data_IF_390778815384
#
_entry.id   IF_390778815384
#
_cell.length_a   1.000
_cell.length_b   1.000
_cell.length_c   1.000
_cell.angle_alpha   90.00
_cell.angle_beta   90.00
_cell.angle_gamma   90.00
#
_symmetry.space_group_name_H-M   'P 1'
#
loop_
_entity.id
_entity.type
_entity.pdbx_description
1 polymer ?
#
# COMPACT_ATOMS: atom_id res chain seq x y z
N UNK A 1 9.92 5.29 -31.40
CA UNK A 1 9.79 5.08 -30.32
C UNK A 1 8.10 4.59 -29.96
N UNK A 2 7.49 3.39 -29.62
CA UNK A 2 6.57 3.13 -30.01
C UNK A 2 5.50 3.80 -28.95
N UNK A 3 4.13 4.47 -30.08
CA UNK A 3 3.26 5.11 -28.85
C UNK A 3 2.31 4.05 -28.46
N UNK A 4 2.68 3.82 -27.82
CA UNK A 4 1.35 3.17 -27.00
C UNK A 4 0.00 4.30 -26.52
N UNK A 5 -1.24 4.09 -27.36
CA UNK A 5 -2.40 4.11 -26.65
C UNK A 5 -2.98 4.10 -25.52
N UNK A 6 -2.64 4.88 -24.47
CA UNK A 6 -3.52 4.77 -23.12
C UNK A 6 -4.86 5.42 -23.23
N UNK A 7 -5.88 4.18 -23.33
CA UNK A 7 -7.04 4.46 -22.76
C UNK A 7 -7.78 4.90 -21.26
N UNK A 8 -7.50 5.52 -20.78
CA UNK A 8 -7.74 5.64 -19.46
C UNK A 8 -8.94 5.80 -19.58
N UNK A 9 -10.00 5.28 -19.09
CA UNK A 9 -11.17 5.59 -18.32
C UNK A 9 -11.45 6.23 -17.44
N UNK A 10 -12.19 7.13 -17.62
CA UNK A 10 -12.99 8.36 -16.38
C UNK A 10 -14.07 7.47 -15.95
N UNK A 11 -14.17 7.75 -14.55
CA UNK A 11 -15.23 7.62 -14.01
C UNK A 11 -16.58 8.72 -13.68
N UNK A 12 -17.57 8.86 -14.61
CA UNK A 12 -18.20 9.95 -14.56
C UNK A 12 -19.69 10.03 -13.49
N UNK A 13 -19.36 9.29 -12.78
CA UNK A 13 -20.47 9.19 -11.67
C UNK A 13 -19.86 8.29 -10.11
N UNK A 14 -19.76 9.38 -9.49
CA UNK A 14 -19.36 9.75 -8.59
C UNK A 14 -20.71 9.20 -7.67
N UNK A 15 -21.08 8.85 -6.18
CA UNK A 15 -21.83 9.02 -5.29
C UNK A 15 -21.55 9.45 -4.17
N UNK A 16 -22.31 10.78 -3.83
CA UNK A 16 -22.07 11.65 -2.53
C UNK A 16 -22.13 10.79 -0.93
N UNK A 17 -23.28 9.44 -1.35
CA UNK A 17 -23.03 9.14 -0.11
C UNK A 17 -21.71 7.72 0.16
N UNK A 18 -21.32 7.36 -1.24
CA UNK A 18 -19.73 6.51 -1.47
C UNK A 18 -18.91 7.45 -0.70
N UNK A 19 -18.54 8.93 -0.59
CA UNK A 19 -17.46 8.93 -0.02
C UNK A 19 -17.35 9.72 1.08
N UNK A 20 -18.91 9.58 1.76
CA UNK A 20 -19.40 9.89 3.46
C UNK A 20 -18.68 8.18 3.77
N UNK A 21 -19.56 7.37 3.43
CA UNK A 21 -18.58 5.91 3.49
C UNK A 21 -16.91 5.70 3.19
N UNK A 22 -16.45 6.31 2.21
CA UNK A 22 -15.03 6.07 2.10
C UNK A 22 -14.60 6.76 2.97
N UNK A 23 -14.54 7.81 3.83
CA UNK A 23 -14.38 8.69 5.04
C UNK A 23 -14.17 8.03 6.01
N UNK A 24 -15.52 6.93 6.37
CA UNK A 24 -15.20 5.89 7.44
C UNK A 24 -14.30 4.93 7.23
N UNK A 25 -14.43 4.45 6.10
CA UNK A 25 -13.30 3.40 5.44
C UNK A 25 -11.59 3.70 5.72
N UNK A 26 -11.72 4.98 5.95
CA UNK A 26 -9.64 5.35 5.44
C UNK A 26 -9.52 4.97 7.42
N UNK A 27 -10.25 4.95 7.80
CA UNK A 27 -9.67 4.96 9.86
C UNK A 27 -9.58 3.83 9.84
N UNK A 28 -10.00 2.55 9.58
CA UNK A 28 -9.22 1.71 9.78
C UNK A 28 -8.11 0.82 9.30
N UNK A 29 -8.12 1.95 7.77
CA UNK A 29 -6.91 1.23 6.85
C UNK A 29 -5.87 2.27 7.06
N UNK A 30 -5.77 3.58 8.14
CA UNK A 30 -5.11 4.11 8.13
C UNK A 30 -4.20 3.46 9.45
N UNK A 31 -5.05 2.92 10.62
CA UNK A 31 -4.79 2.48 11.77
C UNK A 31 -4.18 1.21 11.24
N UNK A 32 -3.96 0.09 10.70
CA UNK A 32 -3.43 -1.06 9.88
C UNK A 32 -2.09 -0.90 9.32
N UNK A 33 -2.67 0.20 8.05
CA UNK A 33 -1.12 0.76 7.82
C UNK A 33 0.31 1.58 8.40
N UNK A 34 -0.85 1.95 9.60
CA UNK A 34 0.36 2.59 10.92
C UNK A 34 1.08 1.54 11.28
N UNK A 35 0.39 0.26 11.57
CA UNK A 35 0.76 -0.94 12.38
C UNK A 35 1.72 -1.76 11.27
N UNK A 36 1.75 -2.02 10.16
CA UNK A 36 2.74 -2.23 9.28
C UNK A 36 3.90 -1.38 9.30
N UNK A 37 3.71 0.21 9.17
CA UNK A 37 5.06 0.92 9.07
C UNK A 37 5.60 0.97 9.89
N UNK A 38 5.30 0.65 11.36
CA UNK A 38 6.26 0.52 12.82
C UNK A 38 7.01 -1.20 12.31
N UNK A 39 6.15 -2.05 11.98
CA UNK A 39 6.90 -3.35 12.02
C UNK A 39 7.68 -3.07 10.25
N UNK A 40 7.32 -2.29 9.47
CA UNK A 40 8.57 -2.39 8.24
C UNK A 40 9.69 -1.45 8.69
N UNK A 41 9.67 -0.41 9.49
CA UNK A 41 10.76 0.43 10.29
C UNK A 41 11.39 -0.28 10.46
N UNK A 42 11.47 -1.10 11.45
CA UNK A 42 12.01 -2.18 12.60
C UNK A 42 12.41 -3.08 11.76
N UNK A 43 11.66 -3.97 10.48
CA UNK A 43 12.31 -4.60 9.24
C UNK A 43 13.64 -4.05 8.98
N UNK A 44 13.40 -2.86 8.20
CA UNK A 44 14.50 -1.88 7.34
C UNK A 44 15.62 -1.71 8.09
N UNK A 45 15.39 -1.44 9.57
CA UNK A 45 16.17 -1.26 10.53
C UNK A 45 17.21 -2.35 11.02
N UNK A 46 16.98 -3.57 10.80
CA UNK A 46 17.53 -4.93 10.92
C UNK A 46 18.27 -5.45 9.71
N UNK A 47 17.47 -5.06 8.69
CA UNK A 47 17.91 -5.45 6.96
C UNK A 47 19.27 -4.57 6.84
N UNK A 48 19.42 -3.11 7.47
CA UNK A 48 20.40 -2.40 7.34
C UNK A 48 21.73 -3.00 7.95
N UNK A 49 21.32 -3.27 9.34
CA UNK A 49 22.36 -4.11 9.95
C UNK A 49 22.64 -5.37 8.98
N UNK A 50 21.86 -6.25 8.76
CA UNK A 50 22.25 -7.29 8.43
C UNK A 50 22.60 -7.39 6.81
N UNK A 51 23.07 -6.54 5.80
CA UNK A 51 23.71 -5.89 4.95
C UNK A 51 25.00 -5.64 5.16
N UNK A 52 24.74 -4.55 5.76
CA UNK A 52 26.24 -4.30 6.59
C UNK A 52 27.25 -4.98 7.28
N UNK A 53 26.85 -6.71 8.33
CA UNK A 53 27.28 -7.62 8.54
C UNK A 53 27.40 -9.17 7.62
N UNK A 54 26.42 -8.91 6.84
CA UNK A 54 26.73 -10.09 5.89
C UNK A 54 26.69 -9.98 4.51
N UNK A 55 26.39 -8.79 3.69
CA UNK A 55 26.70 -8.69 2.43
C UNK A 55 25.12 -9.00 1.66
N UNK A 56 24.12 -9.49 2.11
CA UNK A 56 23.16 -10.51 1.65
C UNK A 56 21.93 -9.99 2.12
N UNK A 57 20.98 -9.37 1.54
CA UNK A 57 19.34 -9.41 1.60
C UNK A 57 18.85 -10.41 2.11
N UNK A 58 18.11 -10.31 3.11
CA UNK A 58 17.69 -11.24 4.37
C UNK A 58 15.99 -11.49 3.37
N UNK A 59 15.37 -12.46 3.15
CA UNK A 59 14.75 -12.60 2.16
C UNK A 59 12.97 -12.33 2.98
N UNK A 60 13.42 -12.90 4.23
CA UNK A 60 11.67 -12.80 5.10
C UNK A 60 11.59 -11.27 5.36
N UNK A 61 12.71 -10.57 5.98
CA UNK A 61 12.79 -8.76 6.43
C UNK A 61 12.36 -8.44 4.74
N UNK A 62 12.72 -8.95 3.78
CA UNK A 62 11.88 -8.11 2.98
C UNK A 62 10.97 -8.17 2.22
N UNK A 63 9.89 -9.47 2.47
CA UNK A 63 8.98 -9.49 2.46
C UNK A 63 7.96 -9.12 2.86
N UNK A 64 8.31 -8.77 4.34
CA UNK A 64 7.62 -7.94 5.31
C UNK A 64 7.39 -6.20 4.65
N UNK A 65 8.78 -5.34 4.36
CA UNK A 65 8.74 -4.72 3.96
C UNK A 65 7.79 -4.22 2.55
N UNK A 66 7.83 -5.56 1.80
CA UNK A 66 7.27 -5.24 0.29
C UNK A 66 5.92 -5.32 0.98
N UNK A 67 5.35 -6.53 1.69
CA UNK A 67 3.94 -6.43 1.81
C UNK A 67 3.35 -4.51 2.54
N UNK A 68 4.17 -4.16 2.81
CA UNK A 68 3.88 -2.70 3.80
C UNK A 68 3.76 -1.89 2.54
N UNK A 69 4.79 -2.14 0.97
CA UNK A 69 4.68 -1.32 0.44
C UNK A 69 3.63 -1.71 -0.54
N UNK A 70 3.21 -2.97 -0.85
CA UNK A 70 1.89 -2.79 -1.71
C UNK A 70 1.07 -2.42 -1.24
N UNK A 71 0.39 -3.01 -0.10
CA UNK A 71 -0.47 -2.15 0.99
C UNK A 71 -0.57 -0.69 0.74
N UNK A 72 0.28 0.06 0.90
CA UNK A 72 0.43 1.73 1.08
C UNK A 72 0.22 1.91 -0.37
N UNK A 73 0.41 1.42 -1.69
CA UNK A 73 -0.03 1.82 -2.84
C UNK A 73 -1.64 1.79 -2.75
N UNK A 74 -1.71 0.20 -2.91
CA UNK A 74 -3.29 0.22 -2.75
C UNK A 74 -4.35 1.51 -1.96
N UNK A 75 -3.62 1.83 -0.79
CA UNK A 75 -4.11 2.65 0.07
C UNK A 75 -3.71 3.95 -0.66
N UNK A 76 -3.29 4.46 -1.51
CA UNK A 76 -2.64 5.90 -1.71
C UNK A 76 -3.37 6.08 -3.44
N UNK A 77 -3.65 4.98 -4.03
CA UNK A 77 -4.75 5.02 -5.08
C UNK A 77 -6.28 5.22 -4.62
N UNK A 78 -7.12 4.58 -3.37
CA UNK A 78 -7.71 4.32 -2.64
C UNK A 78 -8.30 5.77 -2.22
N UNK A 79 -7.15 6.54 -1.37
CA UNK A 79 -7.22 7.63 -1.06
C UNK A 79 -7.09 9.05 -1.95
N UNK A 80 -6.18 8.85 -3.00
CA UNK A 80 -6.25 9.89 -3.93
C UNK A 80 -7.30 9.76 -4.96
N UNK A 81 -8.39 8.88 -4.69
CA UNK A 81 -9.53 8.91 -6.12
C UNK A 81 -9.35 8.13 -7.20
N UNK A 82 -7.80 7.54 -7.09
CA UNK A 82 -7.61 6.77 -8.70
C UNK A 82 -8.80 5.43 -8.69
N UNK A 83 -9.08 4.88 -7.56
CA UNK A 83 -9.97 3.88 -7.91
C UNK A 83 -10.94 3.88 -6.47
N UNK A 84 -12.28 2.92 -7.09
CA UNK A 84 -13.16 3.17 -6.43
C UNK A 84 -13.55 1.59 -5.68
N UNK A 85 -12.55 0.64 -5.73
CA UNK A 85 -11.95 -0.47 -5.56
C UNK A 85 -11.69 -0.26 -4.02
N UNK A 86 -12.29 -0.91 -3.34
CA UNK A 86 -12.11 -0.73 -1.29
C UNK A 86 -10.74 -1.61 -1.50
N UNK A 87 -9.57 -0.92 -0.71
CA UNK A 87 -8.66 -2.10 -0.35
C UNK A 87 -9.23 -3.06 0.41
N UNK A 88 -8.38 -4.33 0.52
CA UNK A 88 -8.57 -5.39 1.53
C UNK A 88 -8.16 -4.62 2.94
N UNK A 89 -8.65 -4.70 4.06
CA UNK A 89 -8.18 -3.71 5.45
C UNK A 89 -6.89 -4.95 5.68
N UNK A 90 -6.82 -5.88 5.81
CA UNK A 90 -5.20 -6.72 5.78
C UNK A 90 -4.74 -6.89 4.80
N UNK A 91 -3.36 -6.72 4.86
CA UNK A 91 -2.32 -7.35 3.48
C UNK A 91 -2.86 -8.76 3.29
N UNK A 92 -3.13 -9.15 2.16
CA UNK A 92 -2.92 -10.30 1.41
C UNK A 92 -2.15 -11.29 2.03
N UNK A 93 -0.85 -10.61 1.62
CA UNK A 93 0.22 -11.15 2.05
C UNK A 93 0.87 -10.71 2.90
N UNK A 94 1.70 -11.88 3.84
CA UNK A 94 3.28 -11.37 4.11
C UNK A 94 4.24 -12.16 3.96
#
# INVERSE_FOLDING_TARGET
MKSFKLDVKYAEKASRWELAMRLVYWIPLVIVLWILSILAAVCWVIQLLVVLFAGKRNKTLQKIILARVRYRAKFAAYYGFLTDERPEIVPEEF
#
